data_IF_236858776499
#
_entry.id   IF_236858776499
#
_cell.length_a   1.000
_cell.length_b   1.000
_cell.length_c   1.000
_cell.angle_alpha   90.00
_cell.angle_beta   90.00
_cell.angle_gamma   90.00
#
_symmetry.space_group_name_H-M   'P 1'
#
loop_
_entity.id
_entity.type
_entity.pdbx_description
1 polymer ?
#
# COMPACT_ATOMS: atom_id res chain seq x y z
N UNK A 1 -35.05 -24.85 -40.74
CA UNK A 1 -35.39 -25.19 -39.32
C UNK A 1 -33.88 -25.74 -38.40
N UNK A 2 -32.76 -25.93 -38.83
CA UNK A 2 -31.98 -26.43 -38.50
C UNK A 2 -31.21 -25.27 -37.86
N UNK A 3 -30.70 -24.91 -38.62
CA UNK A 3 -30.06 -23.48 -38.52
C UNK A 3 -30.36 -22.21 -37.45
N UNK A 4 -32.10 -22.45 -37.46
CA UNK A 4 -32.05 -21.07 -36.15
C UNK A 4 -32.15 -22.21 -34.67
N UNK A 5 -32.25 -23.48 -34.63
CA UNK A 5 -32.28 -24.40 -33.54
C UNK A 5 -30.68 -23.87 -33.08
N UNK A 6 -29.38 -24.35 -34.01
CA UNK A 6 -28.42 -24.17 -33.47
C UNK A 6 -28.02 -22.48 -33.13
N UNK A 7 -28.69 -21.15 -33.71
CA UNK A 7 -28.58 -20.52 -33.42
C UNK A 7 -28.68 -19.86 -31.82
N UNK A 8 -30.19 -20.31 -31.87
CA UNK A 8 -30.87 -20.14 -29.99
C UNK A 8 -29.87 -21.03 -29.52
N UNK A 9 -29.44 -22.17 -29.34
CA UNK A 9 -29.12 -22.98 -28.48
C UNK A 9 -27.54 -22.37 -28.23
N UNK A 10 -26.78 -21.64 -29.43
CA UNK A 10 -25.27 -20.53 -28.89
C UNK A 10 -26.08 -19.44 -28.08
N UNK A 11 -26.83 -19.00 -28.48
CA UNK A 11 -27.22 -17.49 -27.71
C UNK A 11 -28.02 -17.25 -26.19
N UNK A 12 -28.71 -18.91 -26.35
CA UNK A 12 -28.95 -19.55 -24.55
C UNK A 12 -27.57 -19.80 -23.78
N UNK A 13 -26.97 -20.46 -24.47
CA UNK A 13 -25.73 -20.88 -24.09
C UNK A 13 -24.64 -19.29 -23.42
N UNK A 14 -24.74 -18.49 -24.31
CA UNK A 14 -24.08 -17.38 -24.05
C UNK A 14 -24.71 -16.50 -23.00
N UNK A 15 -26.19 -16.65 -22.87
CA UNK A 15 -26.71 -16.02 -21.82
C UNK A 15 -26.73 -16.32 -20.72
N UNK A 16 -26.48 -17.76 -20.33
CA UNK A 16 -26.72 -18.58 -19.24
C UNK A 16 -25.10 -18.46 -18.60
N UNK A 17 -24.15 -17.96 -19.73
CA UNK A 17 -22.79 -17.32 -18.79
C UNK A 17 -22.39 -16.72 -18.17
N UNK A 18 -23.83 -15.39 -18.75
CA UNK A 18 -23.25 -13.77 -17.96
C UNK A 18 -23.99 -14.21 -16.75
N UNK A 19 -25.11 -15.18 -16.58
CA UNK A 19 -26.13 -15.15 -15.42
C UNK A 19 -25.99 -15.56 -14.40
N UNK A 20 -24.17 -16.05 -14.03
CA UNK A 20 -23.69 -16.22 -13.23
C UNK A 20 -24.39 -15.22 -11.65
N UNK A 21 -24.64 -16.30 -11.13
CA UNK A 21 -24.92 -15.40 -9.29
C UNK A 21 -23.55 -15.29 -9.08
N UNK A 22 -22.91 -14.16 -9.07
CA UNK A 22 -21.79 -13.54 -7.97
C UNK A 22 -22.12 -14.25 -6.44
N UNK A 23 -22.30 -15.56 -6.06
CA UNK A 23 -22.07 -16.30 -4.70
C UNK A 23 -21.02 -16.09 -4.07
N UNK A 24 -21.05 -14.63 -3.74
CA UNK A 24 -20.83 -13.96 -2.67
C UNK A 24 -20.39 -14.77 -1.65
N UNK A 25 -21.14 -16.01 -1.05
CA UNK A 25 -21.22 -16.86 0.24
C UNK A 25 -19.72 -17.87 -0.27
N UNK A 26 -19.07 -18.23 -1.36
CA UNK A 26 -17.86 -18.34 -1.14
C UNK A 26 -16.69 -17.29 -0.34
N UNK A 27 -16.72 -16.33 -0.73
CA UNK A 27 -16.39 -15.18 -0.06
C UNK A 27 -16.27 -14.74 1.21
N UNK A 28 -17.02 -14.97 1.94
CA UNK A 28 -16.95 -14.67 3.28
C UNK A 28 -16.27 -15.86 4.22
N UNK A 29 -15.41 -16.60 4.12
CA UNK A 29 -14.52 -17.04 4.99
C UNK A 29 -13.20 -16.66 5.19
N UNK A 30 -12.97 -16.11 3.92
CA UNK A 30 -11.69 -15.63 4.11
C UNK A 30 -11.38 -13.84 3.42
N UNK A 31 -12.73 -13.09 3.66
CA UNK A 31 -12.23 -11.83 3.61
C UNK A 31 -11.55 -10.94 4.05
N UNK A 32 -11.19 -11.47 5.01
CA UNK A 32 -9.76 -10.59 5.54
C UNK A 32 -8.09 -11.30 4.87
N UNK A 33 -8.67 -12.10 4.77
CA UNK A 33 -6.94 -12.54 3.48
C UNK A 33 -6.96 -11.47 2.45
N UNK A 34 -8.29 -11.64 1.42
CA UNK A 34 -7.60 -11.19 -0.21
C UNK A 34 -8.82 -9.94 -0.12
N UNK A 35 -9.68 -9.54 0.54
CA UNK A 35 -10.85 -8.52 0.35
C UNK A 35 -10.66 -7.27 1.14
N UNK A 36 -10.32 -7.21 2.45
CA UNK A 36 -10.55 -5.89 3.38
C UNK A 36 -8.93 -5.92 3.72
N UNK A 37 -8.29 -6.58 3.71
CA UNK A 37 -6.90 -6.61 4.19
C UNK A 37 -6.06 -5.43 3.27
N UNK A 38 -5.89 -5.15 1.85
CA UNK A 38 -5.46 -4.26 1.10
C UNK A 38 -6.10 -2.59 1.86
N UNK A 39 -6.67 -2.38 2.49
CA UNK A 39 -7.32 -0.79 2.47
C UNK A 39 -7.23 -0.74 4.05
N UNK A 40 -7.40 -1.71 4.81
CA UNK A 40 -6.21 -1.18 6.50
C UNK A 40 -5.08 -1.23 6.32
N UNK A 41 -4.24 -2.25 5.95
CA UNK A 41 -2.87 -1.50 5.21
C UNK A 41 -2.24 -0.94 4.71
N UNK A 42 -3.40 -0.56 3.46
CA UNK A 42 -3.22 0.68 2.57
C UNK A 42 -3.37 1.81 3.70
N UNK A 43 -4.28 2.10 4.64
CA UNK A 43 -4.54 3.19 5.55
C UNK A 43 -3.52 3.35 6.87
N UNK A 44 -3.01 2.26 7.40
CA UNK A 44 -1.98 2.39 8.24
C UNK A 44 -0.84 3.10 7.45
N UNK A 45 -0.49 2.61 6.31
CA UNK A 45 1.19 2.99 5.00
C UNK A 45 0.48 4.81 5.02
N UNK A 46 -0.67 5.07 4.47
CA UNK A 46 -0.95 6.46 4.40
C UNK A 46 -0.68 7.26 5.29
N UNK A 47 -1.04 6.87 6.91
CA UNK A 47 -0.33 7.25 8.24
C UNK A 47 0.68 7.76 8.45
N UNK A 48 1.50 6.51 8.16
CA UNK A 48 2.74 6.57 8.04
C UNK A 48 3.71 7.48 7.22
N UNK A 49 2.89 7.72 6.19
CA UNK A 49 3.67 8.74 5.35
C UNK A 49 3.12 10.02 5.72
N UNK A 50 2.04 10.57 5.95
CA UNK A 50 1.94 11.67 6.58
C UNK A 50 2.50 12.15 7.88
N UNK A 51 2.91 11.32 8.83
CA UNK A 51 3.68 11.55 9.68
C UNK A 51 5.57 11.67 9.10
N UNK A 52 5.41 11.18 8.35
CA UNK A 52 7.10 11.52 7.71
C UNK A 52 7.35 12.31 7.04
N UNK A 53 6.32 13.08 6.32
CA UNK A 53 5.97 14.77 5.88
C UNK A 53 6.12 15.75 7.17
N UNK A 54 4.89 15.33 8.34
CA UNK A 54 5.32 16.19 9.63
C UNK A 54 6.92 16.36 10.36
N UNK A 55 7.55 15.11 10.29
CA UNK A 55 8.96 14.84 10.55
C UNK A 55 10.22 15.75 9.89
N UNK A 56 9.43 15.57 8.55
CA UNK A 56 10.51 16.11 7.52
C UNK A 56 10.54 17.90 7.60
N UNK A 57 8.82 18.19 8.16
CA UNK A 57 8.98 19.53 7.85
C UNK A 57 9.09 20.61 9.19
N UNK A 58 9.07 19.67 10.12
CA UNK A 58 9.55 20.55 11.45
C UNK A 58 11.36 20.50 11.85
N UNK A 59 12.33 19.74 10.72
CA UNK A 59 13.65 19.40 10.77
C UNK A 59 14.28 20.81 10.44
N UNK A 60 15.66 21.09 10.81
CA UNK A 60 16.37 22.49 10.50
C UNK A 60 17.45 22.09 10.36
N UNK A 61 17.72 21.06 8.59
CA UNK A 61 18.81 20.62 8.04
C UNK A 61 18.45 21.31 6.60
N UNK A 62 19.18 20.83 5.61
CA UNK A 62 18.95 20.82 4.04
C UNK A 62 18.06 20.46 3.51
N UNK A 63 16.99 21.23 2.73
CA UNK A 63 15.37 20.81 2.46
C UNK A 63 15.73 19.53 1.72
N UNK A 64 16.79 19.84 0.47
CA UNK A 64 16.96 18.45 -0.74
C UNK A 64 16.61 17.23 -0.30
N UNK A 65 18.34 16.61 0.45
CA UNK A 65 17.89 15.63 0.99
C UNK A 65 16.93 14.51 1.56
N UNK A 66 16.01 15.63 2.59
CA UNK A 66 14.61 15.13 3.33
C UNK A 66 13.60 14.73 2.06
N UNK A 67 13.52 15.87 1.13
CA UNK A 67 12.36 15.90 0.10
C UNK A 67 12.76 14.48 -0.70
N UNK A 68 13.97 14.40 -0.79
CA UNK A 68 14.54 12.88 -1.79
C UNK A 68 13.58 12.26 -1.21
N UNK A 69 14.22 11.50 0.72
CA UNK A 69 13.59 10.82 1.26
C UNK A 69 11.88 10.30 1.18
N UNK A 70 11.24 11.51 1.41
CA UNK A 70 9.95 11.92 1.59
C UNK A 70 9.12 11.43 -0.09
N UNK A 71 9.82 11.59 -1.29
CA UNK A 71 8.97 11.57 -2.31
C UNK A 71 9.50 10.20 -2.58
N UNK A 72 10.60 9.45 -1.97
CA UNK A 72 11.12 8.17 -2.18
C UNK A 72 9.37 6.90 -1.52
N UNK A 73 9.29 7.52 0.04
CA UNK A 73 8.73 6.89 0.51
C UNK A 73 7.34 7.22 0.15
N UNK A 74 6.85 8.36 -0.22
CA UNK A 74 5.74 8.42 -0.79
C UNK A 74 5.26 7.63 -2.39
N UNK A 75 6.21 7.90 -3.05
CA UNK A 75 5.67 7.06 -4.29
C UNK A 75 5.74 5.58 -3.95
N UNK A 76 6.64 5.21 -3.11
CA UNK A 76 6.75 3.65 -2.91
C UNK A 76 6.52 3.45 -1.36
N UNK A 77 5.31 3.10 -1.03
CA UNK A 77 5.02 3.21 0.21
C UNK A 77 5.49 2.04 1.71
N UNK A 78 5.57 0.79 0.64
CA UNK A 78 6.25 -0.18 1.04
C UNK A 78 7.46 -0.57 0.82
N UNK A 79 7.81 -0.19 -0.24
CA UNK A 79 9.81 -0.31 -1.05
C UNK A 79 10.43 0.80 -0.05
N UNK A 80 10.09 1.93 -0.33
CA UNK A 80 10.24 2.82 0.41
C UNK A 80 10.48 3.09 2.04
N UNK A 81 9.64 2.52 2.46
CA UNK A 81 10.41 2.18 4.15
C UNK A 81 11.39 1.66 4.23
N UNK A 82 11.10 0.37 3.58
CA UNK A 82 12.05 -0.81 3.47
C UNK A 82 13.44 -0.20 3.54
N UNK A 83 13.54 0.54 2.24
CA UNK A 83 15.10 1.24 1.79
C UNK A 83 15.36 2.21 2.93
N UNK A 84 14.09 2.94 3.27
CA UNK A 84 14.40 3.71 4.24
C UNK A 84 15.02 3.37 5.65
N UNK A 85 14.84 1.88 5.90
CA UNK A 85 14.97 1.59 7.08
C UNK A 85 16.47 0.58 6.75
N UNK A 86 16.70 0.59 5.85
CA UNK A 86 18.03 -0.52 5.60
C UNK A 86 18.91 1.05 5.30
N UNK A 87 18.91 2.20 4.56
CA UNK A 87 20.07 2.40 4.08
C UNK A 87 19.90 4.38 4.31
N UNK A 88 18.62 4.69 4.86
CA UNK A 88 18.86 6.12 5.39
C UNK A 88 19.75 6.37 7.08
N UNK A 89 20.35 5.34 7.25
CA UNK A 89 22.18 5.51 8.20
C UNK A 89 21.69 6.53 9.69
N UNK A 90 19.93 5.91 10.24
CA UNK A 90 19.41 6.89 11.19
C UNK A 90 20.26 6.67 12.23
N UNK A 91 21.30 6.15 12.59
CA UNK A 91 22.24 6.23 13.77
C UNK A 91 23.31 7.54 13.50
N UNK A 92 23.49 7.81 12.08
CA UNK A 92 24.00 8.68 12.06
C UNK A 92 23.83 10.41 12.22
N UNK A 93 22.39 9.94 11.21
CA UNK A 93 21.62 11.57 11.45
C UNK A 93 20.69 11.66 12.60
N UNK A 94 19.78 10.81 12.87
CA UNK A 94 19.26 10.92 13.96
C UNK A 94 20.00 10.48 15.19
N UNK A 95 21.27 11.79 15.85
CA UNK A 95 21.89 12.22 16.66
C UNK A 95 21.49 11.34 17.82
N UNK A 96 21.95 10.30 18.45
CA UNK A 96 21.46 9.43 19.72
C UNK A 96 22.06 10.68 20.92
N UNK A 97 20.80 11.02 21.74
CA UNK A 97 20.94 11.60 23.01
C UNK A 97 22.06 13.31 22.81
N UNK A 98 21.39 14.28 22.67
CA UNK A 98 22.05 15.94 23.34
C UNK A 98 22.52 15.33 24.57
N UNK A 99 22.89 14.38 25.32
CA UNK A 99 23.64 14.25 26.53
C UNK A 99 24.90 13.93 26.32
N UNK A 100 25.57 15.27 26.21
CA UNK A 100 26.75 15.49 26.68
C UNK A 100 27.50 14.80 27.63
N UNK A 101 28.21 13.54 28.00
CA UNK A 101 28.43 13.29 29.50
C UNK A 101 29.48 14.35 30.00
N UNK A 102 29.12 14.61 31.01
CA UNK A 102 29.58 16.01 31.41
C UNK A 102 31.22 14.91 31.88
N UNK A 103 32.36 16.27 31.49
CA UNK A 103 33.33 15.56 32.02
C UNK A 103 33.46 15.38 33.72
N UNK A 104 33.37 14.27 34.04
CA UNK A 104 34.17 14.38 35.74
C UNK A 104 35.41 14.68 35.89
#
# INVERSE_FOLDING_TARGET
>A
MHAVQTALSFLLLAAAAIAQPISTDAVQENAWKYGTGGGVVGFIVLILDIMVFMEVLKSNRPVLPKLLWCVLVFIFPIGGLIIYYVFSNRAAHNAPGGYEALPQ
#
